data_IF_865364993937
#
_entry.id   IF_865364993937
#
_cell.length_a   1.000
_cell.length_b   1.000
_cell.length_c   1.000
_cell.angle_alpha   90.00
_cell.angle_beta   90.00
_cell.angle_gamma   90.00
#
_symmetry.space_group_name_H-M   'P 1'
#
loop_
_entity.id
_entity.type
_entity.pdbx_description
1 polymer ?
#
# COMPACT_ATOMS: atom_id res chain seq x y z
N UNK A 1 -30.40 24.86 57.13
CA UNK A 1 -29.16 24.07 57.27
C UNK A 1 -29.01 23.73 55.77
N UNK A 2 -28.58 24.07 54.96
CA UNK A 2 -28.31 23.35 53.56
C UNK A 2 -26.57 22.86 53.68
N UNK A 3 -27.03 21.65 53.56
CA UNK A 3 -25.79 20.92 52.86
C UNK A 3 -25.95 20.07 51.48
N UNK A 4 -25.35 21.21 50.68
CA UNK A 4 -25.81 20.83 49.00
C UNK A 4 -23.69 19.73 48.77
N UNK A 5 -24.13 18.89 47.87
CA UNK A 5 -23.17 18.62 46.86
C UNK A 5 -21.87 17.59 47.46
N UNK A 6 -22.28 16.35 47.19
CA UNK A 6 -20.46 15.93 45.82
C UNK A 6 -21.73 14.98 45.01
N UNK A 7 -21.94 15.17 43.70
CA UNK A 7 -21.84 14.42 42.45
C UNK A 7 -20.65 14.00 42.00
N UNK A 8 -19.97 13.16 42.66
CA UNK A 8 -18.64 12.22 42.10
C UNK A 8 -18.48 12.05 40.88
N UNK A 9 -18.31 13.06 39.74
CA UNK A 9 -18.49 12.62 38.15
C UNK A 9 -17.63 11.81 37.81
N UNK A 10 -17.89 11.39 36.76
CA UNK A 10 -17.37 9.81 35.92
C UNK A 10 -16.23 10.36 35.20
N UNK A 11 -15.03 9.47 35.20
CA UNK A 11 -14.12 10.13 33.90
C UNK A 11 -13.47 8.71 33.46
N UNK A 12 -14.60 8.12 32.49
CA UNK A 12 -14.00 7.16 31.87
C UNK A 12 -13.14 7.64 30.62
N UNK A 13 -12.16 7.07 31.14
CA UNK A 13 -10.73 7.07 29.65
C UNK A 13 -10.94 6.52 28.61
N UNK A 14 -11.49 6.75 28.35
CA UNK A 14 -11.77 6.26 26.65
C UNK A 14 -10.56 6.31 25.86
N UNK A 15 -9.86 5.60 26.42
CA UNK A 15 -8.07 5.39 25.36
C UNK A 15 -9.31 5.10 24.01
N UNK A 16 -8.05 6.66 23.19
CA UNK A 16 -8.57 6.80 21.77
C UNK A 16 -7.30 5.75 21.29
N UNK A 17 -7.81 4.30 20.94
CA UNK A 17 -7.29 3.38 20.07
C UNK A 17 -7.23 3.77 18.69
N UNK A 18 -5.92 4.56 18.37
CA UNK A 18 -5.51 5.02 16.59
C UNK A 18 -5.54 3.26 16.10
N UNK A 19 -6.99 3.70 15.67
CA UNK A 19 -6.79 2.17 14.87
C UNK A 19 -6.66 2.63 13.24
N UNK A 20 -5.69 2.50 12.82
CA UNK A 20 -4.98 2.17 11.45
C UNK A 20 -6.35 1.84 10.71
N UNK A 21 -7.20 2.39 10.55
CA UNK A 21 -8.05 1.94 9.74
C UNK A 21 -7.76 2.04 8.30
N UNK A 22 -7.67 1.27 7.80
CA UNK A 22 -7.88 0.74 6.18
C UNK A 22 -9.13 0.82 5.69
N UNK A 23 -9.54 1.56 4.77
CA UNK A 23 -10.93 2.10 4.40
C UNK A 23 -11.60 0.42 3.54
N UNK A 24 -12.54 0.04 3.58
CA UNK A 24 -13.50 -1.03 2.98
C UNK A 24 -12.98 -1.07 1.48
N UNK A 25 -13.44 0.23 1.38
CA UNK A 25 -12.75 -0.04 -0.61
C UNK A 25 -11.13 -0.24 -0.81
N UNK A 26 -10.20 0.21 -0.10
CA UNK A 26 -8.81 0.55 0.15
C UNK A 26 -8.58 -1.36 0.02
N UNK A 27 -9.42 -2.07 1.22
CA UNK A 27 -9.14 -3.55 1.46
C UNK A 27 -9.76 -4.05 0.08
N UNK A 28 -11.08 -4.00 -0.46
CA UNK A 28 -11.35 -4.31 -1.49
C UNK A 28 -10.81 -4.29 -2.78
N UNK A 29 -10.21 -3.20 -3.07
CA UNK A 29 -9.12 -3.07 -4.80
C UNK A 29 -7.81 -3.89 -3.70
N UNK A 30 -7.09 -3.77 -2.92
CA UNK A 30 -5.99 -4.12 -2.49
C UNK A 30 -6.05 -5.98 -2.65
N UNK A 31 -7.45 -6.42 -2.10
CA UNK A 31 -7.49 -8.19 -2.60
C UNK A 31 -8.05 -8.56 -3.56
N UNK A 32 -8.64 -7.40 -4.31
CA UNK A 32 -8.54 -7.84 -5.87
C UNK A 32 -7.82 -8.27 -6.79
N UNK A 33 -8.55 -9.83 -7.13
CA UNK A 33 -6.90 -10.07 -8.07
C UNK A 33 -7.02 -9.00 -9.35
N UNK A 34 -5.52 -8.60 -9.68
CA UNK A 34 -5.37 -8.25 -10.74
C UNK A 34 -4.94 -8.61 -12.23
N UNK A 35 -5.71 -9.11 -12.87
CA UNK A 35 -5.88 -10.32 -14.22
C UNK A 35 -5.54 -9.35 -15.13
N UNK A 36 -4.69 -10.06 -16.28
CA UNK A 36 -5.15 -9.27 -17.64
C UNK A 36 -5.12 -10.30 -18.47
N UNK A 37 -6.18 -10.18 -20.05
CA UNK A 37 -6.62 -10.92 -20.87
C UNK A 37 -5.93 -11.43 -21.63
N UNK A 38 -5.43 -10.34 -22.53
CA UNK A 38 -4.49 -11.02 -23.68
C UNK A 38 -3.14 -10.53 -23.72
N UNK A 39 -2.39 -10.64 -24.36
CA UNK A 39 -0.52 -10.31 -24.24
C UNK A 39 -0.54 -8.83 -24.26
N UNK A 40 -1.22 -8.38 -25.37
CA UNK A 40 -1.09 -7.30 -25.34
C UNK A 40 -1.43 -6.20 -24.31
N UNK A 41 -2.22 -6.29 -23.63
CA UNK A 41 -2.96 -5.91 -22.03
C UNK A 41 -1.83 -6.68 -21.31
N UNK A 42 -1.55 -7.31 -21.08
CA UNK A 42 -0.71 -8.19 -20.10
C UNK A 42 0.56 -7.52 -20.28
N UNK A 43 1.45 -7.39 -21.24
CA UNK A 43 2.47 -6.63 -21.60
C UNK A 43 2.46 -5.02 -20.90
N UNK A 44 1.41 -4.35 -21.25
CA UNK A 44 0.90 -3.04 -20.98
C UNK A 44 0.87 -2.72 -19.73
N UNK A 45 0.43 -3.39 -18.68
CA UNK A 45 0.21 -4.19 -17.14
C UNK A 45 1.42 -4.18 -16.42
N UNK A 46 2.18 -5.32 -17.45
CA UNK A 46 3.75 -5.76 -16.28
C UNK A 46 4.41 -4.46 -16.68
N UNK A 47 4.39 -3.36 -17.80
CA UNK A 47 5.47 -2.44 -17.81
C UNK A 47 4.65 -1.25 -17.02
N UNK A 48 3.69 -1.08 -17.12
CA UNK A 48 3.26 -0.11 -15.96
C UNK A 48 3.52 -0.94 -14.36
N UNK A 49 3.60 -1.84 -14.35
CA UNK A 49 3.79 -2.54 -12.52
C UNK A 49 5.86 -2.34 -12.47
N UNK A 50 6.40 -2.24 -13.81
CA UNK A 50 7.57 -1.69 -13.53
C UNK A 50 7.83 -0.21 -13.19
N UNK A 51 7.34 1.14 -14.20
CA UNK A 51 6.91 2.07 -13.90
C UNK A 51 6.65 2.47 -12.85
N UNK A 52 5.68 1.71 -11.70
CA UNK A 52 5.26 2.21 -10.63
C UNK A 52 6.63 1.33 -9.46
N UNK A 53 6.88 0.61 -9.52
CA UNK A 53 7.73 0.08 -8.42
C UNK A 53 9.23 1.02 -8.68
N UNK A 54 9.61 1.44 -10.09
CA UNK A 54 10.68 2.77 -10.37
C UNK A 54 10.04 3.57 -9.41
N UNK A 55 8.94 4.58 -9.72
CA UNK A 55 8.63 5.55 -9.45
C UNK A 55 8.05 6.14 -8.66
N UNK A 56 7.84 4.78 -7.17
CA UNK A 56 7.31 4.82 -5.99
C UNK A 56 8.03 4.10 -4.98
N UNK A 57 9.38 3.51 -5.16
CA UNK A 57 10.32 3.25 -4.26
C UNK A 57 11.40 3.72 -3.89
N UNK A 58 11.89 3.67 -2.60
CA UNK A 58 13.16 4.21 -2.03
C UNK A 58 14.21 3.67 -1.99
N UNK A 59 13.86 1.94 -2.67
CA UNK A 59 14.96 1.17 -2.98
C UNK A 59 15.05 1.38 -4.48
N UNK A 60 16.41 0.65 -4.50
CA UNK A 60 17.04 0.32 -6.07
C UNK A 60 16.04 -1.30 -6.51
N UNK A 61 16.12 -1.24 -7.78
CA UNK A 61 15.47 -2.00 -7.96
C UNK A 61 17.26 -3.32 -8.28
N UNK A 62 16.35 -4.94 -7.55
CA UNK A 62 17.32 -5.68 -7.33
C UNK A 62 17.32 -6.50 -7.96
N UNK A 63 15.88 -6.80 -8.85
CA UNK A 63 15.23 -7.64 -10.07
C UNK A 63 14.69 -6.95 -11.13
N UNK A 64 15.00 -7.47 -12.47
CA UNK A 64 13.53 -7.18 -13.09
C UNK A 64 13.86 -8.18 -13.97
N UNK A 65 12.54 -8.94 -14.42
CA UNK A 65 12.50 -9.87 -15.12
C UNK A 65 11.10 -10.07 -15.94
N UNK A 66 10.90 -10.72 -16.55
CA UNK A 66 9.18 -11.02 -17.31
C UNK A 66 8.34 -11.21 -16.57
N UNK A 67 8.73 -12.18 -15.69
CA UNK A 67 7.63 -12.74 -13.88
C UNK A 67 8.06 -12.25 -12.59
N UNK A 68 9.05 -11.38 -12.63
CA UNK A 68 9.72 -10.51 -11.18
C UNK A 68 9.90 -9.15 -10.78
N UNK A 69 9.47 -8.27 -10.37
CA UNK A 69 10.41 -7.13 -10.42
C UNK A 69 10.09 -7.11 -8.54
N UNK A 70 11.71 -7.09 -8.13
CA UNK A 70 11.99 -6.96 -6.71
C UNK A 70 12.90 -5.69 -6.41
N UNK A 71 12.85 -5.24 -5.40
CA UNK A 71 13.62 -4.28 -4.59
C UNK A 71 14.61 -5.02 -3.39
N UNK A 72 15.72 -4.38 -3.41
CA UNK A 72 16.94 -4.61 -2.81
C UNK A 72 16.73 -4.50 -1.13
N UNK A 73 15.86 -3.53 -0.70
CA UNK A 73 15.54 -3.30 0.84
C UNK A 73 14.00 -4.36 1.48
N UNK A 74 13.71 -4.07 2.64
CA UNK A 74 14.03 -2.63 3.16
C UNK A 74 15.25 -3.43 4.49
N UNK A 75 16.08 -2.59 4.94
CA UNK A 75 16.87 -2.78 6.11
C UNK A 75 16.54 -1.79 7.29
N UNK A 76 17.03 -2.06 8.39
CA UNK A 76 17.90 -0.57 9.55
C UNK A 76 15.93 -0.11 9.93
N UNK A 77 15.23 -1.05 10.22
CA UNK A 77 14.13 -0.32 10.96
C UNK A 77 13.31 0.83 10.04
N UNK A 78 13.61 0.66 8.71
CA UNK A 78 12.66 2.18 7.86
C UNK A 78 11.87 1.43 7.77
N UNK A 79 10.62 2.59 7.62
CA UNK A 79 9.29 2.55 7.57
C UNK A 79 8.86 2.49 5.56
N UNK A 80 10.20 2.81 4.61
CA UNK A 80 10.23 2.62 3.34
C UNK A 80 9.48 1.11 2.86
N UNK A 81 8.45 1.04 1.68
CA UNK A 81 7.89 0.15 1.54
C UNK A 81 9.55 -0.17 0.41
N UNK A 82 9.46 -1.43 0.30
CA UNK A 82 9.60 -2.56 -0.42
C UNK A 82 8.89 -3.79 -1.07
N UNK A 83 9.17 -3.55 -2.28
CA UNK A 83 8.44 -4.12 -3.51
C UNK A 83 9.03 -5.70 -3.88
N UNK A 84 7.74 -6.19 -4.04
CA UNK A 84 7.94 -7.71 -4.79
C UNK A 84 6.96 -7.89 -5.59
N UNK A 85 7.00 -7.62 -7.07
CA UNK A 85 5.22 -7.71 -7.59
C UNK A 85 5.69 -9.03 -8.89
N UNK A 86 5.09 -10.12 -8.62
CA UNK A 86 5.07 -11.49 -9.79
C UNK A 86 4.00 -11.10 -10.82
N UNK A 87 4.40 -11.74 -12.16
CA UNK A 87 3.68 -12.22 -13.58
C UNK A 87 2.98 -13.53 -13.28
N UNK A 88 2.55 -13.91 -12.87
CA UNK A 88 2.10 -15.56 -13.63
C UNK A 88 1.02 -15.76 -14.35
N UNK A 89 1.35 -16.49 -15.54
CA UNK A 89 0.80 -16.89 -16.16
C UNK A 89 0.15 -17.71 -15.89
N UNK A 90 -1.80 -17.82 -16.75
CA UNK A 90 -2.68 -18.91 -16.18
C UNK A 90 -2.73 -19.91 -17.41
N UNK A 91 -3.42 -21.00 -17.46
CA UNK A 91 -3.81 -22.28 -18.34
C UNK A 91 -4.28 -21.39 -19.18
N UNK A 92 -5.29 -20.39 -19.56
CA UNK A 92 -6.23 -19.85 -20.00
C UNK A 92 -5.63 -18.37 -20.99
N UNK A 93 -4.16 -18.56 -20.93
CA UNK A 93 -3.46 -17.45 -21.21
C UNK A 93 -3.58 -16.17 -20.94
N UNK A 94 -4.51 -16.14 -19.73
CA UNK A 94 -4.34 -14.48 -18.92
C UNK A 94 -2.95 -14.62 -18.33
N UNK A 95 -2.43 -13.26 -17.46
CA UNK A 95 -1.86 -13.42 -16.35
C UNK A 95 -2.36 -12.50 -15.28
N UNK A 96 -1.78 -13.71 -14.23
CA UNK A 96 -1.99 -12.78 -12.82
C UNK A 96 -0.77 -11.82 -12.25
N UNK A 97 -0.62 -10.93 -12.32
CA UNK A 97 -0.01 -10.07 -11.30
C UNK A 97 0.02 -9.46 -9.66
N UNK A 98 1.16 -10.20 -9.11
CA UNK A 98 1.06 -10.06 -8.00
C UNK A 98 1.60 -8.59 -7.11
N UNK A 99 1.22 -8.30 -6.06
CA UNK A 99 1.46 -7.33 -5.16
C UNK A 99 2.18 -7.85 -3.82
N UNK A 100 3.14 -7.33 -3.56
CA UNK A 100 3.62 -7.29 -2.23
C UNK A 100 4.51 -6.10 -1.83
N UNK A 101 4.37 -5.68 -0.96
CA UNK A 101 5.20 -4.48 -0.22
C UNK A 101 5.36 -4.78 1.00
N UNK A 102 6.62 -4.24 1.86
CA UNK A 102 6.70 -4.70 3.10
C UNK A 102 7.96 -3.61 3.57
N UNK A 103 8.05 -3.47 5.25
CA UNK A 103 8.99 -2.34 5.72
C UNK A 103 9.55 -3.03 6.72
N UNK A 104 10.46 -3.14 7.34
CA UNK A 104 11.01 -3.04 8.61
C UNK A 104 11.23 -2.42 9.84
N UNK A 105 10.22 -1.63 9.76
CA UNK A 105 10.21 -0.22 10.87
C UNK A 105 8.72 -1.35 11.69
N UNK A 106 9.14 -1.31 13.29
CA UNK A 106 8.45 -2.16 14.85
C UNK A 106 7.09 -0.81 14.78
N UNK A 107 6.87 -0.03 13.99
CA UNK A 107 5.74 1.01 13.90
C UNK A 107 4.90 1.53 13.38
N UNK A 108 5.33 0.26 11.51
CA UNK A 108 4.35 0.01 10.69
C UNK A 108 5.03 1.06 9.09
N UNK A 109 4.65 0.80 8.31
CA UNK A 109 5.18 0.97 7.11
C UNK A 109 4.44 2.37 6.61
N UNK A 110 4.98 3.84 6.08
CA UNK A 110 5.10 4.51 5.39
C UNK A 110 5.86 4.39 3.56
N UNK A 111 4.68 4.25 3.11
CA UNK A 111 3.12 4.37 3.27
C UNK A 111 2.38 3.16 3.57
N UNK A 112 1.46 2.96 3.64
CA UNK A 112 0.49 2.13 4.53
C UNK A 112 0.58 0.99 3.15
N UNK A 113 0.64 -0.69 3.66
CA UNK A 113 0.94 -1.42 2.18
C UNK A 113 -0.16 -1.64 1.21
N UNK A 114 -1.36 -1.59 2.25
CA UNK A 114 -2.86 -1.51 1.87
C UNK A 114 -2.89 -0.33 0.57
N UNK A 115 -2.88 0.28 1.32
CA UNK A 115 -3.04 2.06 0.34
C UNK A 115 -1.83 1.82 -1.15
N UNK A 116 -1.13 1.03 -0.89
CA UNK A 116 0.43 1.23 -2.02
C UNK A 116 -0.39 0.35 -2.75
N UNK A 117 -1.05 -1.05 -2.35
CA UNK A 117 -1.68 -1.83 -3.55
C UNK A 117 -2.78 -1.65 -3.91
N UNK A 118 -3.71 -0.83 -3.14
CA UNK A 118 -4.93 -0.12 -3.99
C UNK A 118 -4.28 0.54 -5.24
N UNK A 119 -3.26 1.42 -4.90
CA UNK A 119 -3.05 2.79 -6.03
C UNK A 119 -2.62 1.76 -6.83
N UNK A 120 -1.36 1.10 -6.36
CA UNK A 120 -0.49 0.01 -7.47
C UNK A 120 -1.69 -0.23 -8.70
N UNK A 121 -2.30 -0.93 -8.04
CA UNK A 121 -3.78 -2.06 -8.44
C UNK A 121 -4.40 -0.63 -9.81
N UNK A 122 -4.72 0.12 -9.41
CA UNK A 122 -5.13 1.44 -10.11
C UNK A 122 -4.19 1.82 -11.31
N UNK A 123 -3.28 2.20 -11.03
CA UNK A 123 -2.39 2.32 -11.87
C UNK A 123 -1.90 1.52 -12.97
N UNK A 124 -1.98 0.50 -12.53
CA UNK A 124 -1.80 -0.81 -13.76
C UNK A 124 -2.97 -0.83 -14.99
N UNK A 125 -4.15 -1.13 -13.94
CA UNK A 125 -5.34 -1.02 -15.21
C UNK A 125 -5.77 0.43 -15.34
N UNK A 126 -5.32 1.27 -14.93
CA UNK A 126 -5.86 2.64 -15.79
C UNK A 126 -4.55 3.61 -16.96
N UNK A 127 -3.45 3.38 -16.22
CA UNK A 127 -2.20 4.10 -16.38
C UNK A 127 -2.28 5.68 -15.95
N UNK A 128 -3.31 5.53 -15.26
CA UNK A 128 -3.57 7.22 -14.24
C UNK A 128 -3.16 6.96 -12.97
N UNK A 129 -2.06 8.16 -12.08
CA UNK A 129 -1.66 7.89 -10.91
C UNK A 129 -2.63 8.13 -10.52
N UNK A 130 -2.88 7.39 -9.09
CA UNK A 130 -3.43 8.20 -8.04
C UNK A 130 -3.58 9.25 -7.52
N UNK A 131 -4.27 10.20 -7.12
CA UNK A 131 -3.89 11.34 -6.45
C UNK A 131 -3.11 11.21 -4.69
N UNK A 132 -2.17 11.84 -5.05
CA UNK A 132 -0.68 11.47 -4.18
C UNK A 132 -2.07 11.46 -2.54
N UNK A 133 -1.71 10.23 -1.75
CA UNK A 133 -2.41 10.26 -0.28
C UNK A 133 -1.91 10.93 0.32
N UNK A 134 -2.38 12.15 1.23
CA UNK A 134 -1.49 12.60 2.09
C UNK A 134 -1.48 11.52 3.17
N UNK A 135 0.83 11.83 2.82
CA UNK A 135 1.04 11.64 4.22
C UNK A 135 0.90 12.23 5.65
N UNK A 136 -0.20 11.19 6.23
CA UNK A 136 -0.73 11.68 7.82
C UNK A 136 0.72 12.26 8.38
N UNK A 137 1.85 12.62 8.99
CA UNK A 137 2.55 12.86 9.27
C UNK A 137 3.95 13.70 8.70
N UNK A 138 3.92 14.30 7.92
CA UNK A 138 5.09 15.66 7.44
C UNK A 138 4.31 16.84 7.08
N UNK A 139 4.37 18.05 7.96
CA UNK A 139 3.45 19.50 7.59
C UNK A 139 4.54 19.95 5.75
N UNK A 140 3.60 20.41 4.76
CA UNK A 140 4.36 20.21 3.84
C UNK A 140 5.26 21.99 4.61
N UNK A 141 6.31 21.78 3.18
CA UNK A 141 7.56 22.60 3.56
C UNK A 141 6.95 24.45 3.17
N UNK A 142 7.22 25.22 4.14
CA UNK A 142 6.73 26.62 3.64
C UNK A 142 7.69 27.06 3.02
#
# INVERSE_FOLDING_TARGET
MNRTLSMLAVACLAGCATKNHVSPETMQIATAPLVCTNAGECARWWSRAHDWVVGHSAYALQTSTDSLIATAGPDGGSAALAYQITRTQNADGSSTIGFAAHCDSMIGCRPDPWKAGAAFKQFVKTGVEPPAQPTTGAPPPQ
#
